data_IF_012951811466
#
_entry.id   IF_012951811466
#
_cell.length_a   1.000
_cell.length_b   1.000
_cell.length_c   1.000
_cell.angle_alpha   90.00
_cell.angle_beta   90.00
_cell.angle_gamma   90.00
#
_symmetry.space_group_name_H-M   'P 1'
#
loop_
_entity.id
_entity.type
_entity.pdbx_description
1 polymer ?
#
# COMPACT_ATOMS: atom_id res chain seq x y z
N UNK A 1 -15.70 18.93 20.58
CA UNK A 1 -15.86 17.49 20.15
C UNK A 1 -16.08 17.47 18.73
N UNK A 2 -14.39 17.01 18.25
CA UNK A 2 -14.04 17.21 16.68
C UNK A 2 -14.28 16.36 16.19
N UNK A 3 -15.50 16.16 15.11
CA UNK A 3 -15.45 14.81 14.27
C UNK A 3 -14.77 14.29 13.81
N UNK A 4 -15.17 12.38 14.20
CA UNK A 4 -14.02 11.73 13.91
C UNK A 4 -13.77 11.69 12.14
N UNK A 5 -12.23 11.75 12.32
CA UNK A 5 -11.85 11.92 11.02
C UNK A 5 -12.31 10.04 10.37
N UNK A 6 -13.14 10.39 8.80
CA UNK A 6 -13.36 9.41 8.93
C UNK A 6 -12.34 8.46 8.31
N UNK A 7 -12.42 7.13 8.41
CA UNK A 7 -11.12 6.14 8.33
C UNK A 7 -10.46 5.76 7.23
N UNK A 8 -10.20 6.56 6.10
CA UNK A 8 -9.32 6.54 5.20
C UNK A 8 -8.77 7.90 4.74
N UNK A 9 -8.40 8.59 5.72
CA UNK A 9 -7.88 9.39 5.97
C UNK A 9 -6.76 9.14 6.76
N UNK A 10 -6.06 8.47 7.51
CA UNK A 10 -5.67 7.90 8.05
C UNK A 10 -3.66 7.34 7.17
N UNK A 11 -4.11 6.58 6.51
CA UNK A 11 -3.28 6.23 5.19
C UNK A 11 -2.93 7.89 4.98
N UNK A 12 -3.63 8.61 3.97
CA UNK A 12 -3.07 9.86 3.58
C UNK A 12 -2.32 10.69 4.97
N UNK A 13 -2.71 10.85 5.86
CA UNK A 13 -1.94 11.14 7.17
C UNK A 13 -0.68 10.72 7.53
N UNK A 14 -0.58 9.73 7.73
CA UNK A 14 0.81 8.57 7.54
C UNK A 14 1.54 8.99 6.37
N UNK A 15 1.49 9.13 4.84
CA UNK A 15 1.79 9.41 4.13
C UNK A 15 2.44 11.08 4.69
N UNK A 16 1.63 11.90 4.85
CA UNK A 16 1.99 13.28 5.52
C UNK A 16 3.10 13.33 6.77
N UNK A 17 3.21 12.27 7.33
CA UNK A 17 3.70 12.62 8.56
C UNK A 17 5.33 11.75 8.59
N UNK A 18 4.95 11.10 7.41
CA UNK A 18 6.59 10.31 7.39
C UNK A 18 7.17 10.66 5.66
N UNK A 19 6.88 11.85 5.77
CA UNK A 19 7.75 12.89 4.19
C UNK A 19 9.13 12.50 4.26
N UNK A 20 9.73 12.29 5.87
CA UNK A 20 10.97 12.12 5.89
C UNK A 20 11.77 10.98 5.39
N UNK A 21 11.10 9.82 4.97
CA UNK A 21 11.63 8.60 4.40
C UNK A 21 10.67 8.21 3.10
N UNK A 22 10.72 8.21 1.93
CA UNK A 22 10.03 8.52 0.62
C UNK A 22 9.47 6.58 0.63
N UNK A 23 8.15 6.78 0.27
CA UNK A 23 7.48 5.61 0.45
C UNK A 23 7.65 4.64 -0.56
N UNK A 24 8.19 3.54 -0.76
CA UNK A 24 8.23 2.99 -2.16
C UNK A 24 7.16 1.96 -2.36
N UNK A 25 6.51 2.04 -3.70
CA UNK A 25 5.24 1.11 -3.83
C UNK A 25 3.90 1.84 -3.51
N UNK A 26 4.16 2.73 -2.81
CA UNK A 26 2.68 3.55 -2.91
C UNK A 26 1.73 3.51 -4.10
N UNK A 27 1.78 3.90 -5.36
CA UNK A 27 1.11 3.76 -6.46
C UNK A 27 0.53 2.31 -6.83
N UNK A 28 1.06 0.98 -6.08
CA UNK A 28 0.37 -0.30 -5.51
C UNK A 28 -0.12 -0.18 -5.02
N UNK A 29 -0.87 0.70 -3.78
CA UNK A 29 -1.72 0.14 -3.23
C UNK A 29 -2.95 1.39 -3.24
N UNK A 30 -4.04 0.68 -3.05
CA UNK A 30 -5.36 1.18 -3.25
C UNK A 30 -6.09 1.01 -1.76
N UNK A 31 -6.98 2.00 -1.25
CA UNK A 31 -7.85 1.57 -0.36
C UNK A 31 -9.12 1.80 -0.95
N UNK A 32 -9.65 0.20 -0.54
CA UNK A 32 -11.01 -0.14 -0.70
C UNK A 32 -12.10 0.58 0.15
N UNK A 33 -13.25 0.95 -0.07
CA UNK A 33 -13.91 1.76 1.28
C UNK A 33 -15.40 1.01 0.56
N UNK A 34 -16.52 0.79 1.48
CA UNK A 34 -17.84 0.68 0.67
C UNK A 34 -18.73 1.79 1.97
N UNK A 35 -19.24 2.86 1.03
CA UNK A 35 -20.01 3.85 1.87
C UNK A 35 -21.27 3.08 2.28
N UNK A 36 -22.31 2.16 1.79
CA UNK A 36 -22.99 1.50 1.94
C UNK A 36 -22.71 0.59 3.34
N UNK A 37 -21.83 0.67 3.57
CA UNK A 37 -21.20 -0.45 4.58
C UNK A 37 -20.79 -0.30 6.22
N UNK A 38 -20.79 1.08 6.29
CA UNK A 38 -20.06 1.85 7.89
C UNK A 38 -19.45 1.07 8.08
N UNK A 39 -18.15 0.15 7.39
CA UNK A 39 -17.08 -0.54 8.17
C UNK A 39 -15.81 -0.32 7.62
N UNK A 40 -14.67 -0.79 8.44
CA UNK A 40 -13.23 -0.28 7.84
C UNK A 40 -13.18 -0.93 7.00
N UNK A 41 -11.96 0.37 6.27
CA UNK A 41 -11.26 -0.03 4.87
C UNK A 41 -10.19 -0.88 5.01
N UNK A 42 -10.54 -1.65 3.65
CA UNK A 42 -9.32 -2.48 3.16
C UNK A 42 -8.45 -1.66 2.45
N UNK A 43 -7.26 -2.53 2.66
CA UNK A 43 -6.07 -2.24 1.68
C UNK A 43 -5.52 -3.25 0.65
N UNK A 44 -5.17 -3.13 -0.47
CA UNK A 44 -4.87 -3.72 -1.28
C UNK A 44 -3.83 -3.57 -1.86
N UNK A 45 -2.55 -4.27 -1.64
CA UNK A 45 -1.46 -4.09 -2.44
C UNK A 45 -1.56 -4.85 -4.34
N UNK A 46 -1.17 -4.18 -5.08
CA UNK A 46 -0.99 -4.86 -6.24
C UNK A 46 -0.07 -5.52 -6.79
N UNK A 47 1.48 -5.02 -6.22
CA UNK A 47 2.73 -5.49 -6.13
C UNK A 47 2.56 -6.65 -5.60
N UNK A 48 2.27 -7.20 -4.34
CA UNK A 48 2.37 -8.27 -3.16
C UNK A 48 1.43 -9.17 -3.62
N UNK A 49 -0.02 -8.53 -3.97
CA UNK A 49 -1.55 -9.10 -4.40
C UNK A 49 -2.09 -9.69 -3.00
N UNK A 50 -2.22 -8.69 -2.26
CA UNK A 50 -2.21 -9.43 -0.60
C UNK A 50 -3.73 -8.20 -0.10
N UNK A 51 -4.38 -8.21 0.52
CA UNK A 51 -4.94 -7.94 1.63
C UNK A 51 -4.88 -7.66 2.57
N UNK A 52 -4.86 -6.06 3.44
CA UNK A 52 -4.48 -5.89 4.43
C UNK A 52 -5.16 -5.22 5.15
N UNK A 53 -5.44 -5.23 7.00
CA UNK A 53 -6.24 -4.29 7.84
C UNK A 53 -5.30 -2.49 7.76
N UNK A 54 -5.96 -2.05 8.50
CA UNK A 54 -4.51 -0.23 8.37
C UNK A 54 -3.87 -0.35 9.30
N UNK A 55 -3.64 -1.33 10.55
CA UNK A 55 -3.04 -1.56 11.30
C UNK A 55 -1.58 -2.16 10.72
N UNK A 56 -2.00 -3.04 9.63
CA UNK A 56 -1.01 -3.82 9.05
C UNK A 56 -0.09 -2.99 8.18
N UNK A 57 -0.64 -1.60 7.43
CA UNK A 57 -0.22 -0.85 6.40
C UNK A 57 1.70 -0.83 6.64
N UNK A 58 1.83 -0.61 7.51
CA UNK A 58 3.07 -0.20 8.08
C UNK A 58 3.74 -1.11 8.18
N UNK A 59 3.68 -2.05 8.51
CA UNK A 59 4.66 -3.58 9.18
C UNK A 59 4.33 -3.99 7.02
N UNK A 60 3.45 -3.71 6.28
CA UNK A 60 3.34 -4.25 4.90
C UNK A 60 4.13 -3.27 4.10
N UNK A 61 4.06 -2.06 4.27
CA UNK A 61 4.80 -1.17 3.63
C UNK A 61 6.25 -1.00 3.46
N UNK A 62 6.77 -1.54 4.76
CA UNK A 62 8.36 -1.96 5.37
C UNK A 62 8.80 -2.84 5.31
N UNK A 63 8.39 -4.02 4.27
CA UNK A 63 8.35 -5.71 4.47
C UNK A 63 9.45 -5.71 3.35
N UNK A 64 10.66 -6.33 3.50
CA UNK A 64 11.31 -6.95 2.36
C UNK A 64 10.65 -7.15 0.98
N UNK A 65 9.72 -8.29 1.21
CA UNK A 65 8.59 -8.83 0.18
C UNK A 65 7.75 -7.58 -0.50
N UNK A 66 7.75 -6.47 -0.11
CA UNK A 66 6.64 -5.27 -1.02
C UNK A 66 7.70 -4.70 -1.43
N UNK A 67 9.29 -4.60 -0.46
CA UNK A 67 10.16 -3.39 -1.68
C UNK A 67 10.75 -4.55 -2.85
N UNK A 68 11.05 -6.03 -2.74
CA UNK A 68 11.08 -6.78 -3.78
C UNK A 68 10.21 -6.74 -4.69
N UNK A 69 8.46 -7.32 -4.81
CA UNK A 69 7.81 -7.15 -5.48
C UNK A 69 7.49 -6.01 -6.31
N UNK A 70 7.65 -4.80 -5.33
CA UNK A 70 7.52 -3.28 -6.49
C UNK A 70 8.76 -3.49 -7.43
N UNK A 71 9.91 -3.92 -7.23
CA UNK A 71 10.89 -3.73 -7.71
C UNK A 71 10.18 -4.69 -9.44
N UNK A 72 10.34 -6.12 -8.87
CA UNK A 72 10.12 -6.97 -10.09
C UNK A 72 8.79 -6.68 -10.89
N UNK A 73 7.65 -5.55 -10.16
CA UNK A 73 6.69 -5.25 -11.06
C UNK A 73 7.26 -4.03 -11.89
N UNK A 74 8.87 -3.35 -11.52
CA UNK A 74 9.16 -2.32 -12.42
C UNK A 74 10.08 -3.00 -13.20
N UNK A 75 10.20 -4.47 -13.81
CA UNK A 75 10.75 -5.25 -14.72
C UNK A 75 12.27 -5.34 -13.83
N UNK A 76 12.68 -5.05 -13.03
CA UNK A 76 14.38 -5.07 -12.37
C UNK A 76 15.19 -6.25 -12.04
N UNK A 77 15.91 -6.60 -13.22
CA UNK A 77 16.58 -7.86 -13.41
C UNK A 77 17.28 -8.25 -12.12
N UNK A 78 17.64 -7.88 -11.34
CA UNK A 78 18.13 -7.89 -10.16
C UNK A 78 17.16 -8.41 -8.67
N UNK A 79 16.16 -7.94 -8.95
CA UNK A 79 15.13 -7.94 -7.93
C UNK A 79 14.77 -9.74 -8.23
N UNK A 80 14.98 -10.06 -8.36
CA UNK A 80 15.18 -11.80 -8.58
C UNK A 80 15.63 -12.15 -7.56
N UNK A 81 17.05 -11.83 -7.21
CA UNK A 81 17.39 -12.40 -5.85
C UNK A 81 17.24 -12.85 -4.37
N UNK A 82 16.76 -13.22 -4.40
CA UNK A 82 16.08 -13.74 -3.06
C UNK A 82 16.73 -13.26 -1.54
N UNK A 83 17.85 -13.11 -1.63
CA UNK A 83 19.04 -12.77 -0.42
C UNK A 83 19.36 -11.47 -0.74
N UNK A 84 18.79 -10.22 -0.98
CA UNK A 84 18.91 -9.03 -0.76
C UNK A 84 18.82 -8.37 0.31
N UNK A 85 19.54 -7.77 0.87
CA UNK A 85 19.83 -6.18 2.06
C UNK A 85 18.81 -5.87 1.95
N UNK A 86 17.62 -5.51 2.47
CA UNK A 86 16.49 -4.80 2.67
C UNK A 86 17.07 -3.34 2.43
N UNK A 87 17.97 -2.82 2.92
CA UNK A 87 18.75 -1.63 2.93
C UNK A 87 19.25 -1.03 1.47
N UNK A 88 19.46 -1.76 0.86
CA UNK A 88 20.02 -2.24 -0.33
C UNK A 88 18.59 -2.29 -1.47
N UNK A 89 17.67 -3.32 -1.54
CA UNK A 89 16.60 -3.55 -2.02
C UNK A 89 15.86 -1.98 -1.88
N UNK A 90 15.20 -0.99 -0.52
CA UNK A 90 15.09 0.00 -0.19
C UNK A 90 15.59 1.17 -1.23
N UNK A 91 17.01 1.43 -1.16
CA UNK A 91 17.83 2.07 -1.93
C UNK A 91 17.38 2.04 -3.35
N UNK A 92 17.51 1.02 -3.82
CA UNK A 92 17.21 0.93 -5.39
C UNK A 92 15.72 1.06 -5.72
N UNK A 93 14.72 1.06 -5.20
CA UNK A 93 13.58 1.01 -5.02
C UNK A 93 13.45 2.58 -5.57
N UNK A 94 13.99 3.10 -4.05
CA UNK A 94 13.88 5.03 -4.18
C UNK A 94 14.92 5.52 -5.19
N UNK A 95 15.73 5.25 -5.52
CA UNK A 95 16.63 5.92 -6.71
C UNK A 95 15.68 6.06 -8.10
N UNK A 96 15.08 4.59 -8.45
CA UNK A 96 14.07 4.40 -9.08
C UNK A 96 13.06 5.03 -9.47
N UNK A 97 12.03 5.16 -7.90
CA UNK A 97 11.25 6.17 -7.82
C UNK A 97 11.43 7.54 -8.23
N UNK A 98 12.13 8.26 -7.74
CA UNK A 98 12.92 9.46 -7.75
C UNK A 98 13.23 9.66 -9.11
N UNK A 99 13.70 8.44 -10.50
CA UNK A 99 14.20 8.95 -11.83
C UNK A 99 12.90 8.72 -12.87
N UNK A 100 11.55 8.43 -12.34
CA UNK A 100 10.32 8.40 -13.16
C UNK A 100 9.47 9.01 -12.15
N UNK A 101 9.87 9.73 -11.42
CA UNK A 101 8.53 10.60 -10.79
C UNK A 101 8.45 12.44 -11.16
N UNK A 102 7.65 12.53 -12.05
CA UNK A 102 7.29 14.20 -11.98
C UNK A 102 5.86 14.42 -11.77
N UNK A 103 5.39 13.26 -11.04
CA UNK A 103 4.23 13.08 -10.26
C UNK A 103 4.16 12.85 -9.04
N UNK A 104 3.11 13.75 -8.40
CA UNK A 104 2.46 13.45 -6.62
C UNK A 104 2.53 12.27 -6.56
N UNK A 105 2.93 12.06 -5.28
CA UNK A 105 2.80 10.40 -4.59
C UNK A 105 0.93 10.21 -4.29
N UNK A 106 0.13 10.26 -5.53
CA UNK A 106 -1.49 9.86 -5.06
C UNK A 106 -2.14 8.45 -4.88
N UNK A 107 -2.10 8.49 -2.92
CA UNK A 107 -2.77 7.11 -3.18
C UNK A 107 -4.44 7.35 -3.57
N UNK A 108 -4.65 5.96 -4.08
CA UNK A 108 -6.04 5.73 -4.61
C UNK A 108 -6.96 5.18 -3.76
N UNK A 109 -8.18 5.76 -3.81
CA UNK A 109 -9.65 5.69 -2.85
C UNK A 109 -10.28 4.63 -3.99
N UNK A 110 -10.73 3.68 -3.70
CA UNK A 110 -12.13 2.99 -4.11
C UNK A 110 -13.52 2.85 -3.86
N UNK A 111 -14.40 3.50 -4.17
CA UNK A 111 -15.60 3.26 -3.18
C UNK A 111 -16.30 1.59 -3.83
N UNK A 112 -16.24 0.94 -3.45
CA UNK A 112 -16.62 -0.59 -4.14
C UNK A 112 -18.31 -0.80 -3.78
N UNK A 113 -18.74 -1.22 -4.60
CA UNK A 113 -20.34 -2.13 -4.53
C UNK A 113 -19.73 -3.08 -2.98
N UNK A 114 -21.41 -2.81 -2.43
CA UNK A 114 -21.14 -3.50 -0.95
C UNK A 114 -20.89 -5.16 -1.33
N UNK A 115 -21.28 -5.87 -2.40
CA UNK A 115 -20.92 -7.37 -2.60
C UNK A 115 -19.82 -8.12 -3.30
N UNK A 116 -19.07 -6.37 -3.72
CA UNK A 116 -17.55 -7.19 -4.05
C UNK A 116 -17.48 -6.72 -2.47
N UNK A 117 -17.02 -5.80 -1.72
CA UNK A 117 -16.57 -5.41 -0.17
C UNK A 117 -16.70 -5.98 0.27
N UNK A 118 -18.30 -7.19 0.45
CA UNK A 118 -18.31 -8.38 1.36
C UNK A 118 -17.44 -9.49 1.04
N UNK A 119 -17.73 -10.00 -0.26
CA UNK A 119 -16.66 -10.73 -0.15
C UNK A 119 -14.90 -10.80 -0.23
N UNK A 120 -14.43 -9.75 -0.56
CA UNK A 120 -13.05 -8.89 0.08
C UNK A 120 -12.73 -9.43 1.65
N UNK A 121 -14.20 -8.73 2.40
CA UNK A 121 -13.92 -9.07 3.92
C UNK A 121 -13.90 -10.55 4.02
N UNK A 122 -14.77 -11.31 3.52
CA UNK A 122 -15.24 -12.66 3.56
C UNK A 122 -13.61 -13.65 3.47
N UNK A 123 -12.68 -13.04 2.16
CA UNK A 123 -11.68 -13.56 1.76
C UNK A 123 -10.37 -12.98 2.77
N UNK A 124 -10.53 -12.09 3.39
CA UNK A 124 -9.22 -11.51 4.13
C UNK A 124 -9.66 -12.26 5.41
N UNK A 125 -11.11 -11.85 6.58
CA UNK A 125 -10.78 -12.57 7.35
C UNK A 125 -11.57 -13.67 7.94
N UNK A 126 -11.55 -14.45 6.85
CA UNK A 126 -12.26 -16.22 6.48
C UNK A 126 -10.42 -16.91 6.83
N UNK A 127 -9.29 -16.21 6.78
CA UNK A 127 -8.22 -16.79 7.37
C UNK A 127 -7.97 -17.08 8.43
#
# INVERSE_FOLDING_TARGET
MFPACPPHLRLVRFIKDKQKEPIIGLPYIVVCICSKAHSTPLHLCFACRTYFSEAEVWNHMSSQSHALYTMMRKGMPFAWGHDMDIRVLRRCALEQQQQQSNGDHILKVFDVPYSIFSKLKKDFFGK
#
